data_IF_144327069191
#
_entry.id   IF_144327069191
#
_cell.length_a   1.000
_cell.length_b   1.000
_cell.length_c   1.000
_cell.angle_alpha   90.00
_cell.angle_beta   90.00
_cell.angle_gamma   90.00
#
_symmetry.space_group_name_H-M   'P 1'
#
loop_
_entity.id
_entity.type
_entity.pdbx_description
1 polymer ?
#
# COMPACT_ATOMS: atom_id res chain seq x y z
N UNK A 1 -6.84 4.05 10.16
CA UNK A 1 -7.03 3.22 10.58
C UNK A 1 -6.58 3.54 12.33
N UNK A 2 -5.49 3.80 12.59
CA UNK A 2 -5.16 4.35 14.47
C UNK A 2 -6.03 4.98 14.80
N UNK A 3 -6.37 6.09 14.37
CA UNK A 3 -7.03 7.60 14.42
C UNK A 3 -8.37 6.61 14.91
N UNK A 4 -9.26 5.95 14.25
CA UNK A 4 -10.38 5.53 14.49
C UNK A 4 -10.30 4.61 16.02
N UNK A 5 -9.19 3.69 15.21
CA UNK A 5 -9.27 2.72 16.61
C UNK A 5 -9.38 3.16 17.99
N UNK A 6 -8.31 4.43 18.03
CA UNK A 6 -8.07 5.35 19.33
C UNK A 6 -9.33 6.26 19.38
N UNK A 7 -10.19 6.67 18.75
CA UNK A 7 -11.40 7.53 18.77
C UNK A 7 -12.51 6.10 19.51
N UNK A 8 -12.65 5.57 19.00
CA UNK A 8 -13.69 4.14 19.37
C UNK A 8 -12.87 3.61 20.79
N UNK A 9 -12.08 3.39 21.48
CA UNK A 9 -10.99 3.25 22.21
C UNK A 9 -12.02 4.14 23.67
N UNK A 10 -11.27 5.90 23.12
CA UNK A 10 -11.94 6.60 24.05
C UNK A 10 -13.20 6.75 24.15
N UNK A 11 -13.96 6.47 23.68
CA UNK A 11 -15.34 6.16 23.49
C UNK A 11 -15.79 4.78 24.40
N UNK A 12 -15.05 4.21 24.71
CA UNK A 12 -15.64 3.19 25.44
C UNK A 12 -16.00 1.36 25.10
N UNK A 13 -15.31 2.22 23.20
CA UNK A 13 -16.22 0.91 22.90
C UNK A 13 -15.12 -0.53 23.20
N UNK A 14 -15.69 -1.36 22.64
CA UNK A 14 -14.76 -2.77 23.07
C UNK A 14 -13.99 -3.31 21.96
N UNK A 15 -12.47 -3.98 22.43
CA UNK A 15 -11.84 -4.20 20.80
C UNK A 15 -12.44 -4.49 19.98
N UNK A 16 -13.07 -5.78 20.06
CA UNK A 16 -13.90 -6.61 19.17
C UNK A 16 -14.35 -5.71 18.52
N UNK A 17 -15.22 -4.74 18.94
CA UNK A 17 -16.38 -4.07 18.29
C UNK A 17 -15.86 -3.16 17.60
N UNK A 18 -13.84 -2.89 17.49
CA UNK A 18 -13.46 -1.62 16.90
C UNK A 18 -12.80 -2.67 15.68
N UNK A 19 -12.56 -3.83 15.68
CA UNK A 19 -11.74 -5.11 14.39
C UNK A 19 -13.06 -5.17 13.91
N UNK A 20 -14.30 -5.37 14.14
CA UNK A 20 -15.45 -5.55 13.14
C UNK A 20 -15.78 -3.98 12.69
N UNK A 21 -15.71 -3.33 13.59
CA UNK A 21 -15.50 -1.79 12.14
C UNK A 21 -15.10 -1.81 11.35
N UNK A 22 -13.66 -1.68 11.92
CA UNK A 22 -12.19 -1.88 10.76
C UNK A 22 -12.49 -3.03 9.05
N UNK A 23 -13.24 -3.81 9.74
CA UNK A 23 -14.06 -4.66 8.38
C UNK A 23 -14.50 -4.70 7.69
N UNK A 24 -15.93 -3.63 8.39
CA UNK A 24 -16.81 -2.58 7.33
C UNK A 24 -16.38 -1.56 6.72
N UNK A 25 -14.90 -1.13 7.37
CA UNK A 25 -14.09 -0.32 6.51
C UNK A 25 -13.96 -0.60 5.04
N UNK A 26 -13.13 -2.25 5.78
CA UNK A 26 -12.52 -2.70 4.45
C UNK A 26 -13.61 -3.37 3.24
N UNK A 27 -15.35 -3.53 3.74
CA UNK A 27 -15.95 -3.46 2.69
C UNK A 27 -15.90 -2.37 2.09
N UNK A 28 -16.05 -1.28 2.90
CA UNK A 28 -16.50 -0.09 2.13
C UNK A 28 -15.21 0.39 1.45
N UNK A 29 -14.10 0.57 1.32
CA UNK A 29 -12.70 0.20 0.23
C UNK A 29 -13.33 -0.59 -0.24
N UNK A 30 -13.30 -1.65 -0.63
CA UNK A 30 -13.97 -2.93 -1.35
C UNK A 30 -14.48 -2.31 -3.07
N UNK A 31 -16.12 -1.74 -1.98
CA UNK A 31 -16.67 -1.17 -3.10
C UNK A 31 -16.55 0.32 -3.82
N UNK A 32 -15.59 1.06 -3.35
CA UNK A 32 -15.14 2.02 -3.81
C UNK A 32 -14.23 1.85 -4.49
N UNK A 33 -12.87 1.14 -4.22
CA UNK A 33 -12.20 0.45 -5.56
C UNK A 33 -12.69 -0.08 -6.98
N UNK A 34 -14.03 -0.64 -6.74
CA UNK A 34 -14.15 -1.65 -7.47
C UNK A 34 -14.89 -0.13 -8.82
N UNK A 35 -15.76 0.76 -8.32
CA UNK A 35 -16.11 2.02 -9.18
C UNK A 35 -14.99 2.82 -9.44
N UNK A 36 -14.03 3.21 -8.66
CA UNK A 36 -12.99 4.32 -9.08
C UNK A 36 -12.31 3.16 -9.94
N UNK A 37 -11.73 2.22 -10.30
CA UNK A 37 -11.25 1.04 -11.14
C UNK A 37 -12.25 1.46 -12.52
N UNK A 38 -12.94 1.43 -12.26
CA UNK A 38 -14.28 1.55 -13.81
C UNK A 38 -14.11 2.84 -14.32
N UNK A 39 -13.99 4.18 -13.31
CA UNK A 39 -14.61 4.93 -13.63
C UNK A 39 -13.01 5.96 -14.14
N UNK A 40 -12.24 5.78 -13.02
CA UNK A 40 -10.65 6.30 -13.32
C UNK A 40 -9.67 5.29 -14.56
N UNK A 41 -9.73 4.08 -14.21
CA UNK A 41 -8.68 3.00 -15.17
C UNK A 41 -9.58 3.15 -16.41
N UNK A 42 -10.61 2.17 -16.93
CA UNK A 42 -11.21 1.78 -17.62
C UNK A 42 -11.61 2.86 -18.65
N UNK A 43 -11.88 4.30 -18.31
CA UNK A 43 -12.69 4.94 -19.23
C UNK A 43 -11.57 5.86 -19.76
N UNK A 44 -10.40 6.35 -18.54
CA UNK A 44 -8.94 6.95 -19.37
C UNK A 44 -8.69 6.01 -20.28
N UNK A 45 -8.73 4.85 -20.25
CA UNK A 45 -7.93 3.90 -21.38
C UNK A 45 -8.85 3.84 -22.62
N UNK A 46 -10.12 3.98 -22.41
CA UNK A 46 -11.29 4.48 -23.60
C UNK A 46 -10.59 5.86 -24.78
N UNK A 47 -10.47 6.48 -23.77
CA UNK A 47 -9.81 8.50 -24.11
C UNK A 47 -8.94 8.11 -24.87
N UNK A 48 -7.61 7.20 -24.18
CA UNK A 48 -6.53 6.58 -25.10
C UNK A 48 -6.69 6.50 -26.00
N UNK A 49 -7.46 4.99 -26.47
CA UNK A 49 -7.48 4.37 -27.72
C UNK A 49 -8.58 5.04 -28.62
N UNK A 50 -9.05 6.13 -28.33
CA UNK A 50 -9.51 7.33 -28.83
C UNK A 50 -8.77 8.48 -29.42
N UNK A 51 -8.15 8.95 -28.39
CA UNK A 51 -7.47 10.37 -28.90
C UNK A 51 -6.14 9.44 -30.10
N UNK A 52 -5.76 7.96 -30.25
CA UNK A 52 -5.30 7.54 -31.00
C UNK A 52 -5.43 7.20 -32.69
N UNK A 53 -7.10 6.83 -32.29
CA UNK A 53 -7.66 6.07 -33.46
C UNK A 53 -8.13 7.42 -34.13
N UNK A 54 -8.21 9.17 -33.96
CA UNK A 54 -8.32 9.92 -34.80
C UNK A 54 -7.22 10.65 -34.81
N UNK A 55 -6.04 10.24 -34.33
CA UNK A 55 -4.63 11.11 -34.63
C UNK A 55 -4.14 10.66 -35.77
N UNK A 56 -3.99 9.18 -35.40
CA UNK A 56 -3.22 8.03 -36.39
C UNK A 56 -4.04 7.99 -37.37
N UNK A 57 -5.26 6.92 -37.38
CA UNK A 57 -6.66 6.99 -38.20
C UNK A 57 -6.71 7.68 -39.33
N UNK A 58 -6.67 8.81 -38.63
CA UNK A 58 -8.12 10.04 -39.56
C UNK A 58 -7.14 11.29 -40.12
N UNK A 59 -6.53 11.42 -38.49
CA UNK A 59 -5.94 12.98 -39.12
C UNK A 59 -4.05 12.48 -39.83
N UNK A 60 -4.11 11.14 -39.71
CA UNK A 60 -2.34 11.19 -40.04
C UNK A 60 -1.53 11.37 -39.12
N UNK A 61 -1.65 11.96 -38.38
CA UNK A 61 -0.59 12.49 -37.54
C UNK A 61 -0.02 11.78 -36.47
N UNK A 62 1.39 11.89 -35.90
CA UNK A 62 1.70 10.58 -35.17
C UNK A 62 1.18 11.06 -33.28
N UNK A 63 1.82 9.51 -33.06
CA UNK A 63 1.14 9.79 -31.69
C UNK A 63 1.73 10.60 -30.67
N UNK A 64 1.04 11.38 -29.49
CA UNK A 64 1.20 12.45 -28.72
C UNK A 64 1.67 13.51 -29.60
N UNK A 65 1.29 13.73 -30.88
CA UNK A 65 1.33 15.17 -31.82
C UNK A 65 0.79 15.94 -30.51
N UNK A 66 1.44 17.45 -30.23
CA UNK A 66 0.76 18.42 -29.19
C UNK A 66 -0.36 18.76 -30.33
N UNK A 67 -0.66 18.70 -31.60
CA UNK A 67 -1.91 19.16 -32.87
C UNK A 67 -3.30 18.51 -32.33
N UNK A 68 -2.87 17.27 -31.66
CA UNK A 68 -4.26 16.47 -31.21
C UNK A 68 -4.34 16.92 -30.01
N UNK A 69 -5.40 17.48 -29.69
CA UNK A 69 -6.17 18.62 -28.36
C UNK A 69 -6.44 17.26 -27.11
N UNK A 70 -6.80 15.65 -28.04
CA UNK A 70 -7.26 14.78 -27.43
C UNK A 70 -5.83 14.21 -26.59
N UNK A 71 -4.42 14.23 -27.43
CA UNK A 71 -3.42 14.20 -26.20
C UNK A 71 -3.43 14.90 -24.87
N UNK A 72 -3.96 15.73 -24.54
CA UNK A 72 -3.76 16.68 -23.33
C UNK A 72 -5.06 15.94 -22.31
N UNK A 73 -6.56 15.09 -22.74
CA UNK A 73 -7.19 14.43 -22.33
C UNK A 73 -6.56 13.28 -21.91
N UNK A 74 -5.71 11.73 -23.21
CA UNK A 74 -4.44 11.18 -22.54
C UNK A 74 -3.78 11.48 -21.40
N UNK A 75 -3.27 12.56 -21.49
CA UNK A 75 -1.88 12.67 -20.36
C UNK A 75 -2.57 12.65 -19.30
N UNK A 76 -3.86 13.82 -19.43
CA UNK A 76 -4.93 13.88 -17.75
C UNK A 76 -5.43 12.41 -17.83
N UNK A 77 -6.00 11.61 -18.31
CA UNK A 77 -6.50 10.41 -17.67
C UNK A 77 -5.36 9.72 -17.42
N UNK A 78 -4.29 9.81 -17.73
CA UNK A 78 -3.39 8.53 -17.45
C UNK A 78 -3.30 8.79 -15.96
N UNK A 79 -3.09 10.18 -15.61
CA UNK A 79 -2.48 10.52 -13.92
C UNK A 79 -4.11 10.45 -13.46
N UNK A 80 -5.39 10.74 -13.72
CA UNK A 80 -6.56 9.80 -13.04
C UNK A 80 -6.63 8.18 -12.90
N UNK A 81 -6.16 7.81 -14.14
CA UNK A 81 -6.20 6.21 -14.10
C UNK A 81 -5.12 5.59 -12.99
N UNK A 82 -4.14 6.28 -12.75
CA UNK A 82 -2.47 5.52 -12.00
C UNK A 82 -3.75 6.33 -10.60
N UNK A 83 -3.94 7.31 -10.22
CA UNK A 83 -4.32 7.78 -9.03
C UNK A 83 -5.64 6.86 -8.77
N UNK A 84 -6.69 7.34 -9.43
CA UNK A 84 -8.18 6.55 -8.72
C UNK A 84 -8.38 4.90 -9.41
N UNK A 85 -7.76 4.22 -10.46
CA UNK A 85 -7.70 2.94 -10.48
C UNK A 85 -7.05 2.28 -9.92
N UNK A 86 -5.67 2.63 -10.12
CA UNK A 86 -4.46 1.80 -9.18
C UNK A 86 -4.36 2.34 -7.21
N UNK A 87 -4.16 3.25 -7.19
CA UNK A 87 -4.38 3.52 -5.83
C UNK A 87 -5.18 3.25 -4.80
N UNK A 88 -6.60 3.28 -5.55
CA UNK A 88 -7.93 2.65 -5.04
C UNK A 88 -8.24 1.15 -4.73
N UNK A 89 -7.05 0.72 -5.40
CA UNK A 89 -7.40 -0.92 -5.36
C UNK A 89 -5.94 -0.93 -4.54
N UNK A 90 -4.57 -0.39 -4.27
CA UNK A 90 -3.77 -0.63 -3.44
C UNK A 90 -4.47 -0.36 -2.11
N UNK A 91 -5.33 0.65 -1.78
CA UNK A 91 -5.89 1.37 -0.58
C UNK A 91 -6.41 0.51 0.25
N UNK A 92 -7.62 -0.37 -0.57
CA UNK A 92 -8.20 -1.91 -0.31
C UNK A 92 -7.79 -2.61 0.29
N UNK A 93 -6.54 -3.09 -0.79
CA UNK A 93 -4.92 -4.40 -0.40
C UNK A 93 -5.03 -4.05 0.83
N UNK A 94 -4.37 -2.74 1.10
CA UNK A 94 -3.59 -2.45 2.59
C UNK A 94 -4.85 -2.76 3.46
N UNK A 95 -5.72 -2.04 3.72
CA UNK A 95 -6.82 -2.26 4.72
C UNK A 95 -7.34 -3.76 4.43
N UNK A 96 -7.72 -4.50 4.36
CA UNK A 96 -8.56 -5.94 3.88
C UNK A 96 -6.48 -6.43 4.67
N UNK A 97 -5.74 -6.54 3.92
CA UNK A 97 -4.22 -7.59 4.39
C UNK A 97 -4.57 -7.36 6.22
N UNK A 98 -4.15 -5.67 6.52
CA UNK A 98 -4.21 -5.30 7.72
C UNK A 98 -4.80 -5.76 8.82
N UNK A 99 -6.28 -6.00 8.35
CA UNK A 99 -7.75 -6.09 9.20
C UNK A 99 -7.35 -7.67 9.45
N UNK A 100 -7.20 -8.44 8.38
CA UNK A 100 -7.45 -10.16 8.06
C UNK A 100 -6.22 -10.36 9.21
N UNK A 101 -4.79 -9.87 9.11
CA UNK A 101 -3.95 -10.19 10.17
C UNK A 101 -4.50 -9.70 11.70
N UNK A 102 -4.96 -8.48 11.94
CA UNK A 102 -5.45 -8.18 13.22
C UNK A 102 -6.95 -9.47 13.96
N UNK A 103 -7.28 -9.58 13.10
CA UNK A 103 -8.34 -10.94 12.92
C UNK A 103 -7.56 -11.99 13.40
N UNK A 104 -7.23 -12.54 13.06
CA UNK A 104 -6.20 -13.38 12.91
C UNK A 104 -5.46 -13.06 14.61
N UNK A 105 -4.55 -12.54 15.01
CA UNK A 105 -4.27 -12.66 15.62
C UNK A 105 -5.66 -12.56 17.20
N UNK A 106 -6.46 -11.94 16.95
CA UNK A 106 -7.26 -12.29 17.81
C UNK A 106 -8.21 -13.52 18.44
N UNK A 107 -7.89 -14.10 17.05
CA UNK A 107 -8.30 -15.61 17.07
C UNK A 107 -7.41 -16.55 17.52
N UNK A 108 -5.81 -16.35 17.62
CA UNK A 108 -5.16 -17.25 18.26
C UNK A 108 -4.90 -16.78 19.69
N UNK A 109 -4.75 -15.93 20.18
CA UNK A 109 -4.89 -15.66 21.60
C UNK A 109 -6.26 -15.31 22.36
N UNK A 110 -7.10 -15.37 21.96
CA UNK A 110 -8.59 -14.83 22.35
C UNK A 110 -8.81 -13.55 23.15
N UNK A 111 -7.95 -12.94 23.22
CA UNK A 111 -7.62 -11.74 23.68
C UNK A 111 -6.76 -10.13 22.81
N UNK A 112 -7.33 -9.52 22.77
CA UNK A 112 -6.86 -8.41 22.11
C UNK A 112 -5.59 -7.93 22.88
N UNK A 113 -4.30 -7.75 22.13
CA UNK A 113 -3.13 -7.52 22.76
C UNK A 113 -2.15 -6.83 21.84
N UNK A 114 -0.70 -6.18 22.69
CA UNK A 114 -0.24 -5.48 21.83
C UNK A 114 0.28 -6.51 20.85
N UNK A 115 0.00 -7.71 19.82
CA UNK A 115 0.38 -8.31 18.78
C UNK A 115 -0.87 -8.11 17.76
N UNK A 116 -2.60 -7.41 18.09
CA UNK A 116 -2.83 -7.06 17.54
C UNK A 116 -3.20 -5.87 16.73
N UNK A 117 -2.06 -5.14 17.38
CA UNK A 117 -2.25 -3.84 16.85
C UNK A 117 -0.37 -3.86 15.99
N UNK A 118 0.08 -4.55 16.06
CA UNK A 118 1.38 -4.89 15.81
C UNK A 118 1.70 -4.68 14.00
N UNK A 119 0.77 -5.27 13.14
CA UNK A 119 0.44 -5.00 12.13
C UNK A 119 0.17 -3.70 11.49
N UNK A 120 -0.82 -2.72 12.24
CA UNK A 120 -0.98 -1.42 12.05
C UNK A 120 -0.03 -0.75 12.32
N UNK A 121 0.48 -0.88 13.08
CA UNK A 121 1.98 -0.19 13.70
C UNK A 121 3.42 -0.12 12.28
N UNK A 122 3.25 -1.60 11.78
CA UNK A 122 4.08 -1.80 10.74
C UNK A 122 3.71 -1.37 9.22
N UNK A 123 2.45 -1.30 9.00
CA UNK A 123 2.01 -0.41 8.00
C UNK A 123 1.86 1.31 7.52
N UNK A 124 2.00 1.73 9.12
CA UNK A 124 1.99 2.87 9.23
C UNK A 124 3.38 3.25 8.48
N UNK A 125 4.38 2.80 9.56
CA UNK A 125 6.01 3.04 9.22
C UNK A 125 6.49 2.33 7.87
N UNK A 126 5.25 1.72 7.06
CA UNK A 126 6.41 1.35 5.74
C UNK A 126 6.10 2.80 5.44
N UNK A 127 4.62 3.37 5.37
CA UNK A 127 3.85 4.82 4.29
C UNK A 127 5.48 5.92 4.78
N UNK A 128 5.75 6.06 6.13
CA UNK A 128 7.10 6.36 6.21
C UNK A 128 8.40 6.22 5.66
N UNK A 129 8.52 5.20 5.61
CA UNK A 129 9.48 4.70 4.85
C UNK A 129 9.51 5.08 3.35
N UNK A 130 8.21 4.95 3.00
CA UNK A 130 7.97 5.25 1.47
C UNK A 130 7.79 6.59 0.62
N UNK A 131 7.61 7.48 2.10
CA UNK A 131 7.58 8.85 1.68
C UNK A 131 8.84 9.34 1.68
N UNK A 132 10.02 8.42 2.31
CA UNK A 132 11.26 8.80 2.34
C UNK A 132 12.31 7.99 1.25
N UNK A 133 11.95 7.17 0.70
CA UNK A 133 12.40 6.37 0.27
C UNK A 133 12.02 7.10 -1.32
N UNK A 134 11.15 8.11 -1.55
CA UNK A 134 10.67 8.39 -2.36
C UNK A 134 11.49 9.71 -2.53
N UNK A 135 12.04 10.51 -1.67
CA UNK A 135 12.99 11.57 -2.29
C UNK A 135 14.26 10.62 -3.02
N UNK A 136 14.82 10.07 -2.70
CA UNK A 136 15.65 9.03 -3.94
C UNK A 136 15.20 9.11 -5.02
N UNK A 137 14.25 9.01 -5.71
CA UNK A 137 14.05 8.98 -6.77
C UNK A 137 13.90 10.07 -7.73
N UNK A 138 15.71 10.53 -8.04
CA UNK A 138 15.81 11.45 -9.14
C UNK A 138 16.54 11.37 -10.16
N UNK A 139 15.81 11.73 -11.07
CA UNK A 139 16.81 11.53 -12.56
C UNK A 139 17.34 13.03 -12.74
N UNK A 140 18.92 12.36 -13.17
CA UNK A 140 20.09 13.92 -12.96
C UNK A 140 20.00 14.09 -14.50
N UNK A 141 19.74 13.47 -15.46
CA UNK A 141 20.13 13.66 -16.80
C UNK A 141 18.78 12.78 -17.93
N UNK A 142 18.75 13.80 -18.93
CA UNK A 142 17.95 12.93 -20.07
C UNK A 142 17.97 11.62 -20.54
N UNK A 143 19.51 11.23 -20.46
CA UNK A 143 19.42 9.94 -20.75
C UNK A 143 19.72 9.17 -19.79
N UNK A 144 19.52 9.30 -18.77
CA UNK A 144 19.28 8.35 -17.32
C UNK A 144 18.29 7.15 -17.58
N UNK A 145 18.70 6.35 -17.24
CA UNK A 145 17.31 4.98 -17.15
C UNK A 145 16.50 5.82 -15.82
N UNK A 146 14.99 5.31 -16.15
CA UNK A 146 13.87 6.05 -16.08
C UNK A 146 13.79 4.44 -14.53
N UNK A 147 14.00 3.13 -15.20
CA UNK A 147 13.71 2.40 -14.08
C UNK A 147 15.25 2.00 -13.03
N UNK A 148 16.21 2.49 -13.59
CA UNK A 148 17.72 2.67 -12.72
C UNK A 148 17.10 4.13 -11.25
N UNK A 149 16.44 5.02 -11.33
CA UNK A 149 16.24 5.91 -10.65
C UNK A 149 14.82 5.05 -9.53
N UNK A 150 13.71 4.61 -10.51
CA UNK A 150 13.17 3.79 -9.25
C UNK A 150 13.10 2.69 -8.65
N UNK A 151 13.93 1.77 -9.26
CA UNK A 151 14.88 0.98 -8.17
C UNK A 151 16.12 1.00 -7.12
N UNK A 152 16.23 2.42 -6.81
CA UNK A 152 16.83 3.18 -6.49
C UNK A 152 16.50 3.96 -4.59
N UNK A 153 14.93 4.38 -5.41
CA UNK A 153 14.01 4.64 -4.30
C UNK A 153 13.79 3.37 -3.81
N UNK A 154 13.71 2.48 -4.43
CA UNK A 154 12.54 1.14 -4.00
C UNK A 154 13.80 0.61 -2.89
N UNK A 155 14.92 0.21 -2.86
CA UNK A 155 16.28 0.02 -2.54
C UNK A 155 16.29 0.88 -1.50
N UNK A 156 16.15 2.25 -1.11
CA UNK A 156 16.01 2.86 0.20
C UNK A 156 15.14 2.91 0.88
N UNK A 157 13.98 2.44 0.02
CA UNK A 157 12.43 2.22 1.00
C UNK A 157 12.68 0.92 1.81
N UNK A 158 13.28 -0.18 0.99
CA UNK A 158 13.67 -1.31 1.69
C UNK A 158 14.19 -1.07 2.70
N UNK A 159 15.52 -0.72 2.70
CA UNK A 159 16.21 -0.56 3.79
C UNK A 159 15.75 0.36 4.65
N UNK A 160 15.46 1.22 4.31
CA UNK A 160 14.32 2.42 5.26
C UNK A 160 13.70 1.29 6.49
N UNK A 161 12.54 0.52 5.76
CA UNK A 161 11.80 -0.20 6.30
C UNK A 161 12.01 -1.12 7.09
N UNK A 162 12.84 -2.41 7.02
CA UNK A 162 13.68 -2.66 8.03
C UNK A 162 13.97 -2.43 9.14
N UNK A 163 14.97 -1.05 9.34
CA UNK A 163 14.99 -0.47 10.64
C UNK A 163 14.34 -0.10 10.78
N UNK A 164 12.80 0.39 10.62
CA UNK A 164 11.52 1.14 11.26
C UNK A 164 11.04 -0.54 12.02
N UNK A 165 10.76 -1.37 11.47
CA UNK A 165 10.01 -2.50 11.81
C UNK A 165 11.08 -3.31 12.99
N UNK A 166 12.78 -3.16 12.65
CA UNK A 166 12.95 -3.32 14.20
C UNK A 166 12.78 -2.24 15.44
N UNK A 167 12.68 -1.11 14.92
CA UNK A 167 12.54 -0.11 15.82
C UNK A 167 11.56 -0.78 16.42
N UNK A 168 10.31 -0.47 15.85
CA UNK A 168 8.92 -0.63 16.44
C UNK A 168 8.59 -2.12 17.07
N UNK A 169 9.24 -3.43 16.13
CA UNK A 169 9.23 -4.37 16.99
C UNK A 169 9.67 -4.40 18.96
N UNK A 170 10.83 -3.73 18.75
CA UNK A 170 11.62 -3.61 19.74
C UNK A 170 10.67 -3.01 20.87
N UNK A 171 10.47 -1.43 20.69
CA UNK A 171 9.81 -1.00 21.46
C UNK A 171 8.34 -1.41 21.33
N UNK A 172 7.05 -2.20 20.68
CA UNK A 172 5.92 -2.81 21.11
C UNK A 172 5.94 -3.98 21.78
N UNK A 173 6.30 -4.93 21.26
CA UNK A 173 7.01 -6.13 21.73
C UNK A 173 8.28 -6.88 22.49
N UNK A 174 9.30 -5.85 22.20
CA UNK A 174 10.34 -6.54 22.58
C UNK A 174 11.05 -7.93 21.86
N UNK A 175 12.60 -7.45 21.38
CA UNK A 175 13.12 -9.40 20.89
C UNK A 175 13.21 -10.42 22.13
N UNK A 176 13.06 -9.78 23.06
CA UNK A 176 13.25 -10.89 23.97
C UNK A 176 12.29 -11.73 24.19
N UNK A 177 10.86 -10.45 24.05
CA UNK A 177 9.42 -11.18 24.94
C UNK A 177 8.92 -12.23 24.32
N UNK A 178 8.25 -13.39 25.13
CA UNK A 178 7.67 -14.69 24.13
C UNK A 178 6.11 -14.42 24.44
N UNK A 179 5.81 -14.53 23.63
CA UNK A 179 4.03 -14.97 23.65
C UNK A 179 3.64 -16.16 23.14
N UNK A 180 2.43 -16.81 23.25
CA UNK A 180 1.90 -18.00 23.03
C UNK A 180 1.19 -17.74 21.96
N UNK A 181 1.32 -18.40 20.92
CA UNK A 181 0.01 -18.19 19.44
C UNK A 181 -0.22 -19.91 19.59
N UNK A 182 -1.50 -20.02 20.10
CA UNK A 182 -2.33 -21.03 20.18
C UNK A 182 -1.30 -22.42 20.91
N UNK A 183 -0.76 -23.08 20.27
CA UNK A 183 0.46 -23.78 21.30
C UNK A 183 1.29 -24.04 21.10
N UNK A 184 2.03 -23.22 20.37
CA UNK A 184 3.51 -22.81 20.27
C UNK A 184 4.27 -21.20 20.74
N UNK A 185 5.15 -21.17 21.17
CA UNK A 185 5.76 -20.27 21.60
C UNK A 185 6.58 -19.33 20.59
N UNK A 186 6.44 -18.14 20.78
CA UNK A 186 7.71 -17.03 19.72
C UNK A 186 7.95 -16.05 20.57
N UNK A 187 9.06 -15.56 19.56
CA UNK A 187 9.59 -14.38 20.38
C UNK A 187 9.48 -12.72 19.13
N UNK A 188 9.27 -11.44 19.97
CA UNK A 188 9.71 -10.68 19.13
C UNK A 188 10.14 -10.68 17.82
N UNK A 189 11.68 -11.65 17.74
CA UNK A 189 12.22 -11.62 16.78
C UNK A 189 11.59 -12.56 15.74
N UNK A 190 11.20 -13.67 16.10
CA UNK A 190 10.08 -13.66 15.05
C UNK A 190 9.69 -13.75 14.28
N UNK A 191 8.59 -12.64 14.57
CA UNK A 191 7.49 -11.77 14.22
C UNK A 191 8.36 -10.11 13.02
N UNK A 192 9.40 -9.96 13.68
CA UNK A 192 10.84 -9.19 12.86
C UNK A 192 11.04 -10.09 11.61
N UNK A 193 11.48 -11.26 11.51
CA UNK A 193 12.32 -11.71 10.58
C UNK A 193 10.87 -12.72 9.53
N UNK A 194 9.70 -12.61 10.04
CA UNK A 194 8.45 -12.59 9.19
C UNK A 194 7.97 -11.54 8.28
N UNK A 195 8.38 -10.01 9.03
CA UNK A 195 8.37 -8.62 8.34
C UNK A 195 9.25 -8.38 7.32
N UNK A 196 10.63 -8.98 7.31
CA UNK A 196 11.64 -8.93 6.71
C UNK A 196 11.63 -9.87 5.71
N UNK A 197 11.26 -11.19 5.95
CA UNK A 197 10.70 -12.52 4.48
C UNK A 197 9.90 -11.65 3.88
N UNK A 198 8.60 -10.79 4.22
CA UNK A 198 7.56 -10.37 3.37
C UNK A 198 8.33 -9.06 2.57
N UNK A 199 9.37 -8.71 2.95
CA UNK A 199 10.41 -7.70 2.18
C UNK A 199 11.10 -8.14 1.13
N UNK A 200 11.60 -9.22 1.93
CA UNK A 200 12.53 -10.41 0.57
C UNK A 200 11.67 -10.48 -0.56
N UNK A 201 10.11 -11.31 -0.03
CA UNK A 201 9.45 -11.85 -1.08
C UNK A 201 9.39 -10.63 -1.89
N UNK A 202 8.54 -9.62 -1.32
CA UNK A 202 8.43 -8.22 -2.53
C UNK A 202 9.74 -7.86 -3.33
N UNK A 203 10.99 -8.08 -2.89
CA UNK A 203 11.92 -7.92 -3.76
C UNK A 203 12.51 -9.07 -4.85
N UNK A 204 11.61 -10.27 -4.22
CA UNK A 204 12.21 -11.03 -5.77
C UNK A 204 11.15 -11.33 -6.77
N UNK A 205 9.73 -10.61 -6.28
CA UNK A 205 8.98 -10.50 -7.27
C UNK A 205 8.81 -9.26 -8.25
N UNK A 206 9.40 -8.21 -7.54
CA UNK A 206 10.02 -7.14 -8.61
C UNK A 206 11.30 -7.23 -9.32
N UNK A 207 12.23 -8.47 -9.24
CA UNK A 207 13.65 -8.63 -10.51
C UNK A 207 13.20 -9.88 -10.69
#
# INVERSE_FOLDING_TARGET
>A
EMCIRDRLLSAGVDEREIVNALVALGFGASLISIFARLGGGIFTKGADVGADLVGKVEAGIPEDDPRNPAVIADNVGDNVGDCAGMAADLFETYVVSIVATMVLAIIFQGTVSELTIYPLLIAGSSILASIIGSQFVSISTPKSSIMGALYKGFFMTLFISVILFALITQYSIGFDQFFQLGNKWYNGMDLFLCAVYGLVITLALVF
#
